data_IF_275679865250
#
_entry.id   IF_275679865250
#
_cell.length_a   1.000
_cell.length_b   1.000
_cell.length_c   1.000
_cell.angle_alpha   90.00
_cell.angle_beta   90.00
_cell.angle_gamma   90.00
#
_symmetry.space_group_name_H-M   'P 1'
#
loop_
_entity.id
_entity.type
_entity.pdbx_description
1 polymer ?
#
# COMPACT_ATOMS: atom_id res chain seq x y z
N UNK A 1 10.79 -20.27 20.44
CA UNK A 1 9.33 -19.88 20.25
C UNK A 1 9.49 -20.69 19.00
N UNK A 2 8.24 -21.35 18.92
CA UNK A 2 8.36 -22.09 17.61
C UNK A 2 7.33 -20.63 16.79
N UNK A 3 7.48 -20.33 16.32
CA UNK A 3 7.43 -18.86 14.72
C UNK A 3 6.75 -19.58 14.19
N UNK A 4 5.14 -19.48 14.82
CA UNK A 4 4.24 -19.92 13.53
C UNK A 4 3.90 -19.17 12.65
N UNK A 5 3.99 -19.69 11.55
CA UNK A 5 3.31 -19.32 10.54
C UNK A 5 2.54 -18.78 9.88
N UNK A 6 2.29 -17.44 9.21
CA UNK A 6 0.43 -16.95 8.61
C UNK A 6 0.71 -17.11 7.28
N UNK A 7 -1.06 -16.68 6.95
CA UNK A 7 -1.09 -17.63 5.97
C UNK A 7 -1.00 -15.40 5.38
N UNK A 8 -0.64 -15.89 4.04
CA UNK A 8 -0.35 -14.36 3.13
C UNK A 8 -1.46 -14.27 2.66
N UNK A 9 -1.82 -12.27 2.94
CA UNK A 9 -3.86 -11.90 2.57
C UNK A 9 -3.56 -12.01 1.36
N UNK A 10 -2.98 -12.51 0.11
CA UNK A 10 -2.91 -12.31 -1.00
C UNK A 10 -2.74 -13.96 -1.67
N UNK A 11 -2.28 -14.59 -0.98
CA UNK A 11 -2.15 -16.29 -1.29
C UNK A 11 -2.19 -17.26 -0.71
N UNK A 12 -2.96 -16.73 -0.25
CA UNK A 12 -2.87 -17.91 1.50
C UNK A 12 -2.17 -18.55 1.87
N UNK A 13 -0.63 -18.88 0.96
CA UNK A 13 -0.03 -20.01 1.77
C UNK A 13 0.76 -19.14 2.97
N UNK A 14 1.25 -19.97 3.92
CA UNK A 14 2.00 -19.91 5.31
C UNK A 14 3.66 -19.73 5.23
N UNK A 15 3.74 -18.55 5.41
CA UNK A 15 4.90 -17.08 5.46
C UNK A 15 5.34 -17.09 7.10
N UNK A 16 6.37 -16.97 7.32
CA UNK A 16 7.07 -16.41 8.38
C UNK A 16 6.55 -15.09 8.74
N UNK A 17 6.28 -14.50 10.56
CA UNK A 17 5.47 -13.93 10.78
C UNK A 17 6.23 -12.52 10.46
N UNK A 18 7.20 -12.18 10.56
CA UNK A 18 8.04 -11.00 10.18
C UNK A 18 8.57 -10.85 9.00
N UNK A 19 7.75 -11.49 7.87
CA UNK A 19 8.18 -11.85 6.59
C UNK A 19 7.52 -10.24 6.12
N UNK A 20 8.45 -9.29 5.33
CA UNK A 20 7.89 -8.03 4.79
C UNK A 20 7.44 -8.10 3.46
N UNK A 21 8.29 -9.33 2.75
CA UNK A 21 7.27 -10.06 1.30
C UNK A 21 7.02 -11.29 1.27
N UNK A 22 6.28 -11.47 0.83
CA UNK A 22 5.79 -13.22 0.10
C UNK A 22 6.53 -13.78 -0.59
N UNK A 23 7.60 -14.50 -0.32
CA UNK A 23 8.16 -15.49 -0.75
C UNK A 23 6.92 -16.66 -2.05
N UNK A 24 6.20 -16.21 -2.12
CA UNK A 24 5.42 -17.40 -2.61
C UNK A 24 5.11 -16.41 -3.26
N UNK A 25 4.44 -15.51 -3.58
CA UNK A 25 3.90 -14.45 -4.17
C UNK A 25 4.47 -13.42 -4.42
N UNK A 26 5.04 -12.81 -4.06
CA UNK A 26 6.30 -11.81 -4.19
C UNK A 26 5.59 -10.38 -3.54
N UNK A 27 4.20 -10.45 -3.22
CA UNK A 27 3.69 -9.54 -2.88
C UNK A 27 4.30 -9.28 -1.59
N UNK A 28 4.58 -7.15 -1.39
CA UNK A 28 5.13 -7.24 0.05
C UNK A 28 4.09 -6.85 0.85
N UNK A 29 4.11 -6.70 2.11
CA UNK A 29 3.33 -6.34 3.55
C UNK A 29 2.22 -7.84 3.07
N UNK A 30 2.73 -8.81 3.10
CA UNK A 30 1.47 -9.90 2.94
C UNK A 30 1.00 -10.26 4.35
N UNK A 31 1.17 -9.80 5.44
CA UNK A 31 0.84 -9.80 7.00
C UNK A 31 0.13 -8.40 7.52
N UNK A 32 -0.42 -9.05 8.54
CA UNK A 32 -1.48 -7.79 8.86
C UNK A 32 -1.96 -7.54 8.51
N UNK A 33 -2.87 -6.57 9.62
CA UNK A 33 -4.10 -5.45 8.98
C UNK A 33 -3.12 -4.19 8.00
N UNK A 34 -4.20 -3.93 6.26
CA UNK A 34 -3.48 -2.69 5.71
C UNK A 34 -3.69 -1.27 7.00
N UNK A 35 -2.50 -0.31 6.75
CA UNK A 35 -2.05 0.65 7.24
C UNK A 35 -1.93 2.16 6.87
N UNK A 36 -2.52 2.58 7.02
CA UNK A 36 -2.94 4.11 6.62
C UNK A 36 -1.24 5.13 6.36
N UNK A 37 -1.47 5.16 4.95
CA UNK A 37 0.30 5.78 4.94
C UNK A 37 0.69 7.06 5.44
N UNK A 38 -0.17 7.78 5.78
CA UNK A 38 -0.09 9.44 6.57
C UNK A 38 0.28 8.93 8.14
N UNK A 39 -0.61 7.92 8.75
CA UNK A 39 -0.77 8.07 10.24
C UNK A 39 -0.38 6.49 11.01
N UNK A 40 -0.23 5.81 10.03
CA UNK A 40 -0.22 4.22 10.07
C UNK A 40 -1.37 3.68 10.68
N UNK A 41 -2.16 4.62 11.08
CA UNK A 41 -3.38 3.18 11.94
C UNK A 41 -3.99 2.32 10.79
N UNK A 42 -4.41 1.48 11.48
CA UNK A 42 -4.96 0.05 10.91
C UNK A 42 -6.13 0.39 9.82
N UNK A 43 -6.07 0.46 8.61
CA UNK A 43 -7.34 0.67 7.89
C UNK A 43 -7.95 -0.58 7.56
N UNK A 44 -9.62 -0.22 6.72
CA UNK A 44 -9.98 -1.68 5.75
C UNK A 44 -10.65 -1.07 4.71
N UNK A 45 -10.77 -2.13 3.78
CA UNK A 45 -10.58 -1.78 2.68
C UNK A 45 -12.35 -1.30 1.88
N UNK A 46 -13.39 -1.47 3.06
CA UNK A 46 -14.75 -0.47 2.74
C UNK A 46 -14.57 1.06 3.50
N UNK A 47 -13.41 1.39 3.70
CA UNK A 47 -13.62 2.96 4.24
C UNK A 47 -12.99 3.75 3.52
N UNK A 48 -13.98 4.50 2.97
CA UNK A 48 -13.53 5.74 2.25
C UNK A 48 -12.73 6.56 3.17
N UNK A 49 -12.60 7.11 4.44
CA UNK A 49 -11.47 7.35 5.04
C UNK A 49 -10.97 7.01 6.05
N UNK A 50 -9.61 7.39 6.42
CA UNK A 50 -8.87 7.17 7.37
C UNK A 50 -9.76 7.55 8.80
N UNK A 51 -10.16 6.81 9.47
CA UNK A 51 -11.05 7.02 10.93
C UNK A 51 -10.00 7.92 12.06
N UNK A 52 -8.31 7.56 11.83
CA UNK A 52 -7.64 8.65 12.70
C UNK A 52 -7.38 9.83 12.28
N UNK A 53 -7.01 9.68 10.91
CA UNK A 53 -6.26 11.35 9.99
C UNK A 53 -7.04 12.10 9.12
N UNK A 54 -8.36 11.31 9.19
CA UNK A 54 -9.29 11.63 7.44
C UNK A 54 -8.78 12.01 6.20
N UNK A 55 -7.52 11.57 6.15
CA UNK A 55 -6.93 10.86 4.99
C UNK A 55 -7.88 10.01 4.31
N UNK A 56 -8.39 10.64 2.61
CA UNK A 56 -9.20 9.60 1.76
C UNK A 56 -8.46 8.24 1.47
N UNK A 57 -8.91 7.32 1.29
CA UNK A 57 -8.58 6.02 0.96
C UNK A 57 -9.17 5.37 -0.31
N UNK A 58 -9.44 6.49 -1.21
CA UNK A 58 -9.42 6.32 -2.48
C UNK A 58 -8.28 6.54 -3.75
N UNK A 59 -7.84 6.24 -4.90
CA UNK A 59 -6.85 6.77 -5.73
C UNK A 59 -6.99 6.38 -7.02
N UNK A 60 -6.67 6.96 -7.54
CA UNK A 60 -6.22 6.88 -9.06
C UNK A 60 -5.10 5.79 -9.38
N UNK A 61 -5.20 4.87 -9.82
CA UNK A 61 -4.26 3.69 -10.43
C UNK A 61 -3.36 4.48 -11.18
N UNK A 62 -1.81 4.76 -10.97
CA UNK A 62 -1.39 5.38 -11.87
C UNK A 62 -0.97 4.32 -12.85
N UNK A 63 -1.30 2.95 -13.10
CA UNK A 63 -0.94 2.15 -14.30
C UNK A 63 -1.93 1.75 -15.17
N UNK A 64 -3.21 1.96 -14.66
CA UNK A 64 -4.73 1.93 -15.30
C UNK A 64 -5.34 3.16 -15.44
N UNK A 65 -5.11 4.07 -14.54
CA UNK A 65 -6.29 4.64 -14.34
C UNK A 65 -7.43 4.45 -14.22
N UNK A 66 -7.71 3.69 -13.81
CA UNK A 66 -8.79 3.10 -12.18
C UNK A 66 -8.87 3.74 -11.35
N UNK A 67 -10.31 3.99 -10.87
CA UNK A 67 -10.22 4.14 -9.23
C UNK A 67 -10.29 3.32 -8.35
N UNK A 68 -9.26 3.01 -7.51
CA UNK A 68 -8.75 1.90 -5.96
C UNK A 68 -8.86 2.39 -5.46
N UNK A 69 -9.16 1.50 -4.07
CA UNK A 69 -8.52 1.27 -2.65
C UNK A 69 -7.21 1.92 -2.34
N UNK A 70 -6.71 2.55 -1.47
CA UNK A 70 -5.48 3.14 -1.03
C UNK A 70 -4.53 2.05 -0.55
N UNK A 71 -3.98 0.77 -1.42
CA UNK A 71 -3.54 -0.54 -0.51
C UNK A 71 -2.40 -0.34 -1.40
N UNK A 72 -1.53 -1.36 -1.43
CA UNK A 72 -0.32 -1.82 -2.11
C UNK A 72 -0.28 -2.09 -3.11
N UNK A 73 -1.35 -2.14 -3.57
CA UNK A 73 -1.89 -2.95 -5.02
C UNK A 73 -3.23 -2.47 -5.44
N UNK A 74 -3.56 -2.39 -6.84
CA UNK A 74 -4.90 -1.67 -7.62
C UNK A 74 -5.64 -3.14 -7.24
N UNK A 75 -6.81 -3.13 -7.05
CA UNK A 75 -7.99 -3.77 -7.12
C UNK A 75 -8.39 -4.31 -8.60
N UNK A 76 -7.88 -3.50 -9.59
CA UNK A 76 -8.59 -3.32 -11.33
C UNK A 76 -7.28 -3.99 -12.09
N UNK A 77 -6.09 -3.85 -11.75
CA UNK A 77 -4.90 -4.44 -12.29
C UNK A 77 -3.68 -4.76 -11.80
N UNK A 78 -4.15 -4.82 -10.81
CA UNK A 78 -2.93 -5.56 -9.62
C UNK A 78 -1.54 -5.18 -9.49
N UNK A 79 -1.16 -3.99 -9.73
CA UNK A 79 0.21 -3.11 -9.90
C UNK A 79 0.17 -2.41 -8.95
N UNK A 80 1.14 -2.52 -9.13
CA UNK A 80 1.65 -1.49 -7.49
C UNK A 80 1.33 -0.32 -7.45
N UNK A 81 0.41 0.05 -6.37
CA UNK A 81 0.23 1.70 -6.31
C UNK A 81 0.95 2.84 -5.68
N UNK A 82 2.24 2.76 -6.66
CA UNK A 82 3.72 3.87 -5.85
C UNK A 82 3.56 5.14 -7.44
N UNK A 83 4.59 5.88 -7.16
CA UNK A 83 4.78 7.03 -8.08
C UNK A 83 6.04 7.23 -7.41
N UNK A 84 6.98 7.20 -8.62
CA UNK A 84 7.95 7.93 -8.39
C UNK A 84 8.53 9.18 -8.99
N UNK A 85 8.86 9.77 -7.84
CA UNK A 85 9.24 11.36 -8.29
C UNK A 85 10.26 11.69 -9.08
N UNK A 86 9.90 12.36 -10.26
CA UNK A 86 10.59 12.51 -11.27
C UNK A 86 11.66 13.94 -10.63
N UNK A 87 11.74 14.52 -9.81
CA UNK A 87 13.01 15.40 -9.43
C UNK A 87 13.82 14.72 -8.20
N UNK A 88 13.69 13.77 -7.19
CA UNK A 88 14.18 12.99 -6.00
C UNK A 88 14.55 11.66 -6.39
N UNK A 89 13.53 10.78 -7.14
CA UNK A 89 13.99 10.02 -7.47
C UNK A 89 12.86 8.75 -6.78
N UNK A 90 12.46 9.37 -5.62
CA UNK A 90 11.56 8.82 -4.65
C UNK A 90 10.28 8.03 -4.76
N UNK A 91 10.61 6.47 -4.98
CA UNK A 91 9.66 5.69 -4.63
C UNK A 91 8.35 6.40 -3.63
N UNK A 92 7.25 6.37 -3.79
CA UNK A 92 6.15 7.28 -2.43
C UNK A 92 4.78 6.50 -2.93
N UNK A 93 4.19 6.57 -2.40
CA UNK A 93 2.27 6.11 -2.10
C UNK A 93 1.84 7.58 -3.16
N UNK A 94 0.78 7.41 -4.05
CA UNK A 94 -0.29 8.06 -5.13
C UNK A 94 -0.94 8.83 -4.16
N UNK A 95 -0.54 9.47 -2.54
CA UNK A 95 -1.04 10.55 -2.00
C UNK A 95 -0.70 11.61 -2.04
N UNK A 96 -2.21 12.14 -2.85
CA UNK A 96 -1.59 14.20 -3.11
C UNK A 96 -0.69 14.77 -4.10
N UNK A 97 -0.49 15.82 -4.23
CA UNK A 97 -0.04 16.13 -5.40
C UNK A 97 1.77 16.22 -4.91
N UNK A 98 2.03 16.29 -3.97
CA UNK A 98 3.80 16.67 -3.40
C UNK A 98 4.43 15.54 -3.01
N UNK A 99 5.63 15.26 -3.01
CA UNK A 99 6.37 14.49 -2.89
C UNK A 99 6.53 14.72 -1.32
N UNK A 100 6.42 13.48 -1.07
CA UNK A 100 6.31 13.08 0.43
C UNK A 100 8.27 13.56 0.96
N UNK A 101 9.22 13.82 0.04
CA UNK A 101 10.48 13.62 0.89
C UNK A 101 11.35 14.72 0.15
N UNK A 102 10.55 15.55 -1.15
CA UNK A 102 11.28 17.08 -1.25
C UNK A 102 10.19 18.20 -1.56
N UNK A 103 8.92 17.67 -1.25
CA UNK A 103 7.74 18.83 -1.08
C UNK A 103 7.36 18.99 -2.99
N UNK A 104 8.25 18.97 -3.97
CA UNK A 104 8.14 19.16 -5.06
C UNK A 104 6.72 18.32 -5.86
N UNK A 105 6.05 19.32 -6.65
CA UNK A 105 4.68 18.59 -7.47
C UNK A 105 5.37 16.92 -7.91
N UNK A 106 4.33 16.33 -8.04
CA UNK A 106 4.00 14.98 -8.53
C UNK A 106 3.12 14.70 -9.90
N UNK A 107 2.93 15.91 -10.27
CA UNK A 107 2.68 15.94 -11.83
C UNK A 107 3.99 16.90 -12.50
#
# INVERSE_FOLDING_TARGET
>A
MPGYKHPCRYCEGLIEKDSNFCPLCGKVNPLGPLRCPKCRNPIKDDWKKCSNCGLILETICPKCGKQTFFGDYCQNCDARLTVTCSKCKTEQPPIGDKCIKCGKSLK
#
